data_IF_297550642659
#
_entry.id   IF_297550642659
#
_cell.length_a   1.000
_cell.length_b   1.000
_cell.length_c   1.000
_cell.angle_alpha   90.00
_cell.angle_beta   90.00
_cell.angle_gamma   90.00
#
_symmetry.space_group_name_H-M   'P 1'
#
loop_
_entity.id
_entity.type
_entity.pdbx_description
1 polymer ?
#
# COMPACT_ATOMS: atom_id res chain seq x y z
N UNK A 1 24.06 1.39 28.37
CA UNK A 1 23.05 1.71 27.83
C UNK A 1 21.77 1.25 26.82
N UNK A 2 22.10 0.21 26.14
CA UNK A 2 21.32 -0.51 25.75
C UNK A 2 20.40 -1.16 25.94
N UNK A 3 21.10 -1.72 26.90
CA UNK A 3 20.41 -3.37 27.94
C UNK A 3 19.26 -2.88 29.06
N UNK A 4 19.61 -1.46 29.55
CA UNK A 4 18.40 -0.82 30.23
C UNK A 4 17.30 -0.50 29.36
N UNK A 5 17.35 0.00 28.29
CA UNK A 5 16.55 0.27 27.02
C UNK A 5 15.64 -0.75 26.79
N UNK A 6 16.12 -1.95 26.51
CA UNK A 6 15.49 -2.65 26.02
C UNK A 6 15.05 -3.39 27.35
N UNK A 7 15.62 -3.26 28.61
CA UNK A 7 14.54 -3.91 30.00
C UNK A 7 13.50 -3.37 30.60
N UNK A 8 13.68 -1.60 29.91
CA UNK A 8 12.21 -0.94 30.08
C UNK A 8 11.05 -0.88 29.54
N UNK A 9 11.92 -1.21 27.70
CA UNK A 9 10.49 -1.56 26.83
C UNK A 9 9.44 -3.01 27.10
N UNK A 10 10.97 -3.85 27.32
CA UNK A 10 10.01 -5.54 27.30
C UNK A 10 9.69 -5.75 28.71
N UNK A 11 9.90 -4.88 29.68
CA UNK A 11 8.76 -4.82 31.10
C UNK A 11 8.34 -3.70 31.65
N UNK A 12 7.77 -2.65 30.80
CA UNK A 12 7.16 -1.36 30.77
C UNK A 12 6.23 -1.66 31.86
N UNK A 13 5.36 -2.82 32.22
CA UNK A 13 4.65 -2.83 33.59
C UNK A 13 5.99 -2.44 34.88
N UNK A 14 6.52 -3.43 35.02
CA UNK A 14 7.44 -3.19 36.13
C UNK A 14 8.46 -2.20 35.94
N UNK A 15 8.51 -1.61 35.29
CA UNK A 15 9.38 0.12 35.26
C UNK A 15 8.39 1.22 35.71
N UNK A 16 7.13 0.97 35.28
CA UNK A 16 5.83 2.21 35.89
C UNK A 16 5.58 1.92 36.89
N UNK A 17 5.90 0.51 37.62
CA UNK A 17 5.63 -0.30 39.12
C UNK A 17 6.61 0.96 39.89
N UNK A 18 7.95 0.45 39.47
CA UNK A 18 8.83 0.71 40.07
C UNK A 18 9.26 2.43 39.76
N UNK A 19 8.33 2.67 38.94
CA UNK A 19 8.73 4.49 38.80
C UNK A 19 7.73 5.22 39.75
N UNK A 20 6.62 4.51 40.04
CA UNK A 20 5.88 4.95 40.87
C UNK A 20 6.20 5.00 42.46
N UNK A 21 6.48 3.86 42.56
CA UNK A 21 7.14 3.68 43.93
C UNK A 21 8.55 4.02 44.64
N UNK A 22 9.85 4.79 43.17
CA UNK A 22 10.67 5.86 43.31
C UNK A 22 10.05 6.61 43.48
N UNK A 23 9.39 7.66 43.12
CA UNK A 23 8.50 8.80 42.81
C UNK A 23 7.68 9.02 44.53
N UNK A 24 7.38 7.80 44.91
CA UNK A 24 6.94 7.90 46.07
C UNK A 24 8.02 8.04 47.47
N UNK A 25 8.60 6.90 47.26
CA UNK A 25 10.25 7.08 47.95
C UNK A 25 10.50 8.65 48.29
N UNK A 26 10.96 9.33 47.08
CA UNK A 26 11.37 10.42 46.64
C UNK A 26 10.99 11.70 47.15
N UNK A 27 9.34 11.57 47.11
CA UNK A 27 8.62 12.67 47.65
C UNK A 27 8.62 12.46 49.18
N UNK A 28 7.97 11.02 49.64
CA UNK A 28 8.74 11.11 51.23
C UNK A 28 9.75 11.88 52.11
N UNK A 29 10.78 11.83 51.42
CA UNK A 29 12.29 11.96 51.31
C UNK A 29 11.79 13.57 51.41
N UNK A 30 11.66 14.69 50.40
CA UNK A 30 11.96 15.90 50.24
C UNK A 30 10.52 16.60 50.79
N UNK A 31 9.97 16.47 51.59
CA UNK A 31 8.64 17.53 51.25
C UNK A 31 8.02 17.62 52.86
N UNK A 32 7.66 18.74 53.45
CA UNK A 32 7.51 18.76 54.87
C UNK A 32 5.26 19.00 54.77
N UNK A 33 4.96 19.95 53.87
CA UNK A 33 3.63 20.00 53.48
C UNK A 33 3.02 18.69 52.97
N UNK A 34 2.20 17.63 53.44
CA UNK A 34 1.72 16.51 53.32
C UNK A 34 0.51 15.75 52.27
N UNK A 35 -0.55 17.31 52.20
CA UNK A 35 -1.87 17.00 51.45
C UNK A 35 -1.34 17.73 50.25
N UNK A 36 -0.57 18.40 49.72
CA UNK A 36 -0.68 18.56 48.35
C UNK A 36 -0.06 17.43 47.53
N UNK A 37 0.64 16.75 48.32
CA UNK A 37 1.16 15.52 47.57
C UNK A 37 0.37 14.28 47.19
N UNK A 38 -0.82 14.24 47.78
CA UNK A 38 -2.09 13.39 47.42
C UNK A 38 -2.25 13.33 45.99
N UNK A 39 -2.20 14.85 45.39
CA UNK A 39 -2.67 14.97 44.26
C UNK A 39 -1.54 15.02 43.55
N UNK A 40 -0.42 14.70 43.38
CA UNK A 40 0.49 14.21 42.94
C UNK A 40 0.89 12.68 42.55
N UNK A 41 0.17 11.79 43.45
CA UNK A 41 -0.36 10.75 43.48
C UNK A 41 -1.22 10.82 42.43
N UNK A 42 -2.11 11.66 42.65
CA UNK A 42 -3.51 10.79 41.53
C UNK A 42 -3.04 11.01 39.70
N UNK A 43 -1.93 12.23 39.87
CA UNK A 43 -1.18 12.19 38.36
C UNK A 43 -0.70 11.01 38.25
N UNK A 44 0.09 10.11 39.18
CA UNK A 44 1.10 9.39 39.02
C UNK A 44 0.19 7.46 38.28
N UNK A 45 -0.76 8.24 39.12
CA UNK A 45 -1.90 6.39 39.03
C UNK A 45 -2.89 6.75 37.92
N UNK A 46 -3.28 8.33 37.24
CA UNK A 46 -3.64 8.06 36.12
C UNK A 46 -2.93 8.20 34.67
N UNK A 47 -1.57 8.41 35.25
CA UNK A 47 -0.34 8.19 34.15
C UNK A 47 -0.18 6.59 33.78
N UNK A 48 0.07 6.12 34.77
CA UNK A 48 -0.25 4.39 35.28
C UNK A 48 -1.31 3.73 33.85
N UNK A 49 -2.22 4.36 34.68
CA UNK A 49 -3.39 3.83 34.10
C UNK A 49 -3.38 4.24 32.32
N UNK A 50 -3.04 5.31 31.95
CA UNK A 50 -3.22 5.49 30.46
C UNK A 50 -2.05 4.58 29.76
N UNK A 51 -0.89 4.16 30.50
CA UNK A 51 0.27 3.69 29.58
C UNK A 51 0.14 2.10 29.23
N UNK A 52 -0.70 1.55 30.55
CA UNK A 52 -0.60 0.42 30.68
C UNK A 52 -1.80 -0.50 30.36
N UNK A 53 -3.47 0.35 30.84
CA UNK A 53 -4.66 -0.29 30.45
C UNK A 53 -5.31 -0.56 31.82
N UNK A 54 -6.32 -0.80 31.32
CA UNK A 54 -7.45 -1.27 32.73
C UNK A 54 -6.88 -2.11 34.08
N UNK A 55 -6.28 -3.15 33.62
CA UNK A 55 -5.74 -3.90 35.16
C UNK A 55 -4.82 -3.18 35.83
N UNK A 56 -3.90 -2.49 35.35
CA UNK A 56 -2.93 -1.67 36.27
C UNK A 56 -3.56 -0.62 36.48
N UNK A 57 -3.84 -0.23 36.32
CA UNK A 57 -4.84 1.41 36.37
C UNK A 57 -5.48 1.01 38.17
N UNK A 58 -5.98 -0.18 37.97
CA UNK A 58 -6.71 -0.24 39.22
C UNK A 58 -5.97 -1.34 40.18
N UNK A 59 -4.70 -1.78 40.18
CA UNK A 59 -3.74 -2.07 41.08
C UNK A 59 -2.96 -0.95 41.57
N UNK A 60 -2.09 0.18 40.66
CA UNK A 60 -1.80 1.02 41.06
C UNK A 60 -2.56 2.08 41.65
N UNK A 61 -4.05 2.19 41.53
CA UNK A 61 -4.88 3.13 42.72
C UNK A 61 -4.77 2.27 43.85
N UNK A 62 -4.84 0.67 44.16
CA UNK A 62 -5.19 -0.29 44.66
C UNK A 62 -3.72 0.10 45.70
N UNK A 63 -2.82 0.13 45.08
CA UNK A 63 -1.29 0.10 45.40
C UNK A 63 -0.82 2.01 46.14
N UNK A 64 -1.55 2.81 45.65
CA UNK A 64 -1.53 4.03 46.15
C UNK A 64 -1.82 4.24 47.22
N UNK A 65 -3.23 3.32 47.52
CA UNK A 65 -4.11 3.79 48.84
C UNK A 65 -3.43 2.84 49.88
N UNK A 66 -2.83 2.30 49.47
CA UNK A 66 -2.06 0.67 50.23
C UNK A 66 -1.17 2.13 51.08
N UNK A 67 -0.02 2.34 50.07
CA UNK A 67 0.96 3.36 50.17
C UNK A 67 0.63 4.58 51.21
N UNK A 68 -0.69 4.93 50.82
CA UNK A 68 -1.16 6.18 51.44
C UNK A 68 -1.18 5.43 52.79
N UNK A 69 -2.30 4.34 53.36
CA UNK A 69 -2.55 3.57 54.55
C UNK A 69 -1.28 3.38 55.26
N UNK A 70 -0.29 2.88 54.89
CA UNK A 70 1.24 2.93 55.28
C UNK A 70 1.93 3.80 55.66
N UNK A 71 1.66 5.11 55.26
CA UNK A 71 2.28 6.46 55.52
C UNK A 71 1.60 6.59 56.91
N UNK A 72 0.32 6.44 56.78
CA UNK A 72 -0.40 7.19 58.34
C UNK A 72 0.15 6.65 59.18
N UNK A 73 0.19 5.31 59.07
CA UNK A 73 0.36 4.25 60.31
C UNK A 73 2.23 4.47 60.39
N UNK A 74 2.79 5.07 59.91
CA UNK A 74 4.11 4.99 60.13
C UNK A 74 4.47 6.60 61.10
N UNK A 75 3.57 7.66 60.38
CA UNK A 75 4.10 9.06 61.00
C UNK A 75 2.68 9.51 61.15
N UNK A 76 1.93 8.88 62.24
CA UNK A 76 0.76 9.63 62.54
C UNK A 76 0.42 11.08 63.13
N UNK A 77 1.91 11.19 63.54
CA UNK A 77 1.57 12.92 64.37
C UNK A 77 1.88 13.86 63.54
N UNK A 78 2.51 13.64 62.40
CA UNK A 78 2.04 14.83 61.40
C UNK A 78 1.23 15.19 60.29
N UNK A 79 0.55 13.55 60.36
CA UNK A 79 -0.86 13.61 59.70
C UNK A 79 -2.00 14.56 60.33
N UNK A 80 -1.68 14.58 61.61
CA UNK A 80 -3.10 14.59 63.19
C UNK A 80 -2.59 16.27 63.35
N UNK A 81 -1.53 16.95 62.97
CA UNK A 81 -1.28 18.30 63.51
C UNK A 81 -1.76 19.04 62.92
N UNK A 82 -2.94 19.02 61.71
CA UNK A 82 -3.71 20.36 61.20
C UNK A 82 -4.95 20.43 61.31
N UNK A 83 -5.79 19.03 61.34
CA UNK A 83 -6.80 19.18 61.63
C UNK A 83 -7.65 17.92 62.36
N UNK A 84 -8.70 18.09 62.82
CA UNK A 84 -9.24 16.74 63.04
C UNK A 84 -9.41 15.67 63.02
N UNK A 85 -9.18 14.39 63.85
CA UNK A 85 -8.86 12.81 63.31
C UNK A 85 -9.56 12.46 62.43
N UNK A 86 -10.89 12.93 62.96
CA UNK A 86 -11.66 12.26 62.11
C UNK A 86 -12.25 12.51 60.75
N UNK A 87 -12.72 13.81 60.51
CA UNK A 87 -12.18 14.99 58.97
C UNK A 87 -11.12 14.47 58.30
N UNK A 88 -10.23 14.15 58.31
CA UNK A 88 -9.12 13.80 57.31
C UNK A 88 -9.04 12.33 57.00
N UNK A 89 -9.62 11.61 58.05
CA UNK A 89 -9.57 9.82 57.71
C UNK A 89 -10.96 9.78 56.61
N UNK A 90 -12.16 10.55 56.89
CA UNK A 90 -13.39 10.88 56.04
C UNK A 90 -12.65 11.53 54.56
N UNK A 91 -12.15 12.50 54.31
CA UNK A 91 -11.77 13.19 53.35
C UNK A 91 -10.92 12.08 52.58
N UNK A 92 -10.15 11.72 53.31
CA UNK A 92 -8.82 10.20 52.47
C UNK A 92 -9.60 9.20 51.73
N UNK A 93 -10.80 9.08 52.39
CA UNK A 93 -11.52 7.85 52.12
C UNK A 93 -12.08 8.02 51.11
N UNK A 94 -13.00 9.32 50.90
CA UNK A 94 -13.55 9.84 49.41
C UNK A 94 -12.81 10.39 48.45
N UNK A 95 -11.00 10.53 49.13
CA UNK A 95 -10.59 10.43 47.80
C UNK A 95 -9.69 9.47 47.25
N UNK A 96 -9.27 8.14 48.09
CA UNK A 96 -9.41 6.96 47.67
C UNK A 96 -10.02 6.57 46.91
N UNK A 97 -11.56 6.62 47.14
CA UNK A 97 -12.33 5.76 46.26
C UNK A 97 -12.67 6.87 44.59
N UNK A 98 -12.63 7.84 44.81
CA UNK A 98 -12.44 9.24 43.82
C UNK A 98 -11.45 8.45 42.71
N UNK A 99 -10.30 8.00 43.26
CA UNK A 99 -8.74 7.55 42.55
C UNK A 99 -9.32 6.35 42.22
N UNK A 100 -10.14 5.20 42.61
CA UNK A 100 -10.33 3.84 42.05
C UNK A 100 -11.34 4.06 40.85
N UNK A 101 -12.18 5.00 40.94
CA UNK A 101 -12.88 5.25 39.75
C UNK A 101 -12.67 5.96 38.70
N UNK A 102 -11.78 6.97 39.24
CA UNK A 102 -10.92 7.34 37.64
C UNK A 102 -10.23 7.15 37.01
N UNK A 103 -9.33 5.73 38.20
CA UNK A 103 -8.30 4.61 37.33
C UNK A 103 -9.06 3.72 37.15
N UNK A 104 -10.53 3.25 37.11
CA UNK A 104 -11.24 2.69 36.32
C UNK A 104 -11.95 3.07 35.38
N UNK A 105 -12.28 4.55 35.01
CA UNK A 105 -12.94 5.04 33.93
C UNK A 105 -11.37 5.36 32.81
N UNK A 106 -10.51 5.69 33.35
CA UNK A 106 -9.13 6.56 31.97
C UNK A 106 -8.39 4.58 31.76
N UNK A 107 -8.96 3.65 32.63
CA UNK A 107 -8.78 2.07 32.55
C UNK A 107 -9.30 2.35 31.07
N UNK A 108 -10.41 2.27 31.19
CA UNK A 108 -11.62 1.59 29.90
C UNK A 108 -11.52 2.44 29.10
N UNK A 109 -11.17 3.79 29.06
CA UNK A 109 -11.16 4.63 27.89
C UNK A 109 -9.95 4.57 27.08
N UNK A 110 -8.74 4.35 27.71
CA UNK A 110 -6.97 4.06 26.97
C UNK A 110 -7.83 2.91 26.23
N UNK A 111 -8.17 1.49 26.73
CA UNK A 111 -8.49 0.11 26.21
C UNK A 111 -9.60 0.49 25.77
N UNK A 112 -10.53 1.08 25.06
CA UNK A 112 -10.99 1.43 23.95
C UNK A 112 -10.55 2.14 23.07
N UNK A 113 -9.93 3.45 23.10
CA UNK A 113 -8.98 4.10 22.45
C UNK A 113 -7.58 3.13 21.44
N UNK A 114 -7.50 2.05 22.46
CA UNK A 114 -6.56 0.98 21.79
C UNK A 114 -7.23 0.01 20.70
N UNK A 115 -8.29 0.02 20.89
CA UNK A 115 -8.87 -0.72 20.01
C UNK A 115 -9.49 -0.27 18.40
N UNK A 116 -9.62 1.34 18.71
CA UNK A 116 -9.79 1.43 17.68
C UNK A 116 -8.93 2.11 16.55
N UNK A 117 -7.69 2.61 17.32
CA UNK A 117 -6.51 2.80 16.38
C UNK A 117 -5.63 1.65 16.00
N UNK A 118 -6.19 -0.05 16.81
CA UNK A 118 -5.68 -1.19 16.16
C UNK A 118 -6.24 -1.45 14.82
N UNK A 119 -7.89 -1.39 14.80
CA UNK A 119 -8.81 -1.26 14.03
C UNK A 119 -8.64 -0.39 12.75
N UNK A 120 -8.26 0.81 13.23
CA UNK A 120 -7.88 1.57 11.75
C UNK A 120 -6.55 1.36 11.39
N UNK A 121 -5.71 0.56 11.66
CA UNK A 121 -4.53 0.37 11.28
C UNK A 121 -4.68 -0.65 10.57
N UNK A 122 -5.10 -1.73 10.64
CA UNK A 122 -5.51 -3.17 10.25
C UNK A 122 -6.15 -2.68 8.81
N UNK A 123 -6.92 -1.90 8.95
CA UNK A 123 -7.86 -1.54 7.52
C UNK A 123 -6.90 -0.76 6.64
N UNK A 124 -6.34 0.48 7.20
CA UNK A 124 -4.69 0.72 6.38
C UNK A 124 -4.01 -0.54 5.83
N UNK A 125 -3.97 -1.15 6.86
CA UNK A 125 -2.85 -2.16 5.78
C UNK A 125 -4.01 -3.16 5.05
N UNK A 126 -4.99 -3.79 5.11
CA UNK A 126 -5.55 -3.93 3.86
C UNK A 126 -6.03 -3.24 2.92
N UNK A 127 -6.17 -2.14 2.73
CA UNK A 127 -6.56 -1.38 1.80
C UNK A 127 -5.37 -1.08 0.91
N UNK A 128 -4.07 -0.93 2.01
CA UNK A 128 -2.42 -0.54 1.30
C UNK A 128 -1.90 -2.04 0.20
N UNK A 129 -2.75 -3.56 0.63
CA UNK A 129 -2.71 -4.87 -0.28
C UNK A 129 -3.48 -4.67 -1.51
N UNK A 130 -4.80 -4.31 -1.46
CA UNK A 130 -5.44 -4.32 -2.49
C UNK A 130 -5.02 -3.35 -3.54
N UNK A 131 -4.82 -2.01 -2.91
CA UNK A 131 -3.69 -1.13 -4.27
C UNK A 131 -2.45 -1.65 -4.87
N UNK A 132 -1.89 -2.55 -4.12
CA UNK A 132 -0.84 -3.02 -4.47
C UNK A 132 -1.31 -4.10 -5.84
N UNK A 133 -2.25 -4.98 -5.80
CA UNK A 133 -2.98 -5.99 -6.36
C UNK A 133 -3.50 -5.55 -7.39
N UNK A 134 -3.96 -4.48 -7.83
CA UNK A 134 -4.91 -3.67 -8.23
C UNK A 134 -3.64 -2.81 -9.81
N UNK A 135 -2.90 -2.94 -8.74
CA UNK A 135 -1.54 -1.82 -9.60
C UNK A 135 -0.90 -3.01 -10.43
N UNK A 136 -0.91 -4.21 -10.19
CA UNK A 136 -0.23 -5.31 -10.90
C UNK A 136 -1.55 -5.75 -11.68
N UNK A 137 -2.34 -5.75 -11.88
CA UNK A 137 -3.35 -6.40 -12.45
C UNK A 137 -3.39 -5.60 -13.89
N UNK A 138 -3.56 -4.23 -13.55
CA UNK A 138 -3.08 -2.98 -14.03
C UNK A 138 -1.95 -2.95 -14.84
N UNK A 139 -1.13 -3.64 -14.50
CA UNK A 139 0.57 -3.19 -14.70
C UNK A 139 0.10 -4.48 -16.15
N UNK A 140 0.08 -5.48 -15.64
CA UNK A 140 -0.06 -6.36 -16.58
C UNK A 140 -0.74 -6.45 -17.90
N UNK A 141 -2.41 -5.79 -17.68
CA UNK A 141 -3.42 -4.93 -18.69
C UNK A 141 -2.25 -4.35 -20.15
N UNK A 142 -1.38 -2.89 -19.28
CA UNK A 142 -0.97 -2.67 -20.43
C UNK A 142 0.54 -3.50 -21.20
N UNK A 143 1.11 -4.47 -20.31
CA UNK A 143 1.86 -5.11 -21.32
C UNK A 143 1.14 -5.85 -22.16
N UNK A 144 -0.04 -6.56 -21.56
CA UNK A 144 -0.56 -7.12 -23.29
C UNK A 144 -0.80 -6.41 -24.17
N UNK A 145 -1.81 -4.81 -23.63
CA UNK A 145 -1.92 -4.29 -25.10
C UNK A 145 -0.49 -3.88 -25.89
N UNK A 146 0.81 -3.71 -25.62
CA UNK A 146 1.80 -3.50 -25.97
C UNK A 146 2.40 -4.22 -26.89
N UNK A 147 2.33 -5.74 -26.37
CA UNK A 147 3.10 -6.75 -26.88
C UNK A 147 1.42 -6.92 -27.97
N UNK A 148 0.56 -6.58 -28.14
CA UNK A 148 -0.51 -6.60 -28.95
C UNK A 148 -0.01 -5.58 -30.09
N UNK A 149 0.16 -4.12 -29.62
CA UNK A 149 0.46 -3.43 -30.73
C UNK A 149 2.00 -3.85 -31.49
N UNK A 150 2.50 -4.38 -30.61
CA UNK A 150 3.95 -5.23 -32.13
C UNK A 150 3.90 -6.05 -32.29
N UNK A 151 2.99 -6.96 -32.14
CA UNK A 151 2.43 -8.12 -33.25
C UNK A 151 1.77 -7.72 -34.39
N UNK A 152 0.95 -6.70 -34.21
CA UNK A 152 0.01 -6.05 -35.31
C UNK A 152 1.28 -5.10 -36.23
N UNK A 153 1.99 -4.20 -35.41
CA UNK A 153 2.70 -3.51 -36.45
C UNK A 153 3.77 -4.78 -37.48
N UNK A 154 4.53 -6.05 -36.55
CA UNK A 154 5.14 -6.60 -37.34
C UNK A 154 4.66 -7.84 -38.03
N UNK A 155 2.91 -7.90 -38.26
CA UNK A 155 2.56 -8.48 -39.93
C UNK A 155 1.99 -7.33 -40.31
N UNK A 156 1.85 -6.19 -40.16
CA UNK A 156 1.79 -4.94 -41.00
C UNK A 156 2.65 -5.12 -41.98
N UNK A 157 4.10 -5.27 -41.17
CA UNK A 157 5.76 -5.50 -42.40
C UNK A 157 5.53 -6.52 -42.80
N UNK A 158 5.38 -7.62 -41.57
CA UNK A 158 4.91 -8.96 -43.23
C UNK A 158 4.66 -8.58 -44.14
N UNK A 159 3.54 -9.08 -44.21
CA UNK A 159 2.56 -8.23 -45.21
C UNK A 159 2.67 -7.47 -46.24
N UNK A 160 3.20 -6.03 -45.56
CA UNK A 160 3.47 -5.34 -47.11
C UNK A 160 5.10 -6.03 -47.52
N UNK A 161 6.46 -6.67 -46.66
CA UNK A 161 7.42 -7.31 -47.44
C UNK A 161 6.90 -8.11 -48.33
N UNK A 162 5.87 -9.23 -47.96
CA UNK A 162 5.50 -10.63 -49.00
C UNK A 162 4.63 -9.87 -50.15
N UNK A 163 3.81 -9.16 -50.01
CA UNK A 163 3.09 -7.95 -50.78
C UNK A 163 4.01 -7.59 -51.94
N UNK A 164 5.24 -6.71 -51.43
CA UNK A 164 6.60 -6.11 -51.97
C UNK A 164 7.00 -7.37 -53.20
N UNK A 165 7.34 -8.56 -52.42
CA UNK A 165 7.64 -9.85 -53.49
C UNK A 165 7.09 -9.89 -53.97
N UNK A 166 6.00 -9.95 -54.30
CA UNK A 166 4.53 -10.62 -55.25
C UNK A 166 4.95 -9.35 -56.79
N UNK A 167 5.24 -7.98 -56.16
CA UNK A 167 4.93 -7.28 -56.91
C UNK A 167 6.31 -6.96 -57.69
N UNK A 168 7.50 -7.83 -57.12
CA UNK A 168 8.63 -7.67 -58.09
C UNK A 168 8.81 -8.87 -58.80
N UNK A 169 7.74 -9.71 -58.22
CA UNK A 169 7.57 -11.20 -59.47
C UNK A 169 6.70 -10.94 -60.20
N UNK A 170 5.98 -10.42 -60.19
CA UNK A 170 5.07 -9.71 -61.36
C UNK A 170 5.53 -8.61 -62.63
N UNK A 171 6.26 -8.13 -61.74
CA UNK A 171 7.36 -7.32 -62.50
C UNK A 171 8.18 -8.32 -63.64
N UNK A 172 9.25 -9.01 -62.93
CA UNK A 172 10.19 -9.58 -63.59
C UNK A 172 9.04 -10.42 -64.06
N UNK A 173 8.21 -10.86 -64.10
CA UNK A 173 7.60 -12.03 -65.28
C UNK A 173 7.05 -11.15 -66.17
N UNK A 174 6.38 -10.15 -66.36
CA UNK A 174 5.86 -9.03 -66.96
C UNK A 174 7.07 -8.66 -67.81
N UNK A 175 8.67 -8.75 -67.52
CA UNK A 175 9.50 -7.99 -68.40
C UNK A 175 10.01 -9.33 -69.50
N UNK A 176 9.42 -10.63 -68.71
CA UNK A 176 10.30 -11.87 -69.81
C UNK A 176 8.89 -11.81 -70.88
N UNK A 177 7.85 -11.90 -70.40
CA UNK A 177 6.99 -11.58 -71.84
C UNK A 177 6.97 -10.47 -72.79
N UNK A 178 7.03 -9.83 -72.63
CA UNK A 178 7.56 -8.62 -73.42
C UNK A 178 8.87 -8.68 -74.35
N UNK A 179 9.57 -9.21 -73.57
CA UNK A 179 10.73 -9.43 -74.47
C UNK A 179 10.72 -10.94 -75.27
N UNK A 180 10.30 -11.83 -74.85
CA UNK A 180 9.72 -12.84 -75.73
C UNK A 180 8.88 -12.51 -76.60
N UNK A 181 7.90 -11.36 -76.85
CA UNK A 181 6.78 -11.37 -77.67
C UNK A 181 7.92 -10.35 -78.50
N UNK A 182 8.76 -9.22 -77.86
CA UNK A 182 9.38 -9.12 -78.95
C UNK A 182 11.10 -10.16 -80.00
N UNK A 183 11.38 -11.09 -79.23
CA UNK A 183 11.82 -11.94 -79.99
C UNK A 183 11.24 -12.23 -80.79
N UNK A 184 10.10 -12.99 -80.62
CA UNK A 184 8.79 -13.81 -81.51
C UNK A 184 8.21 -12.68 -82.87
N UNK A 185 8.63 -11.11 -82.35
CA UNK A 185 8.08 -10.58 -83.69
C UNK A 185 9.44 -10.50 -84.50
N UNK A 186 10.45 -10.70 -84.05
CA UNK A 186 11.56 -10.44 -84.77
C UNK A 186 12.05 -11.69 -85.62
N UNK A 187 12.04 -12.70 -84.90
CA UNK A 187 12.23 -14.03 -85.57
C UNK A 187 11.53 -14.42 -86.77
N UNK A 188 10.28 -13.92 -86.97
CA UNK A 188 9.37 -14.40 -87.49
C UNK A 188 9.44 -13.54 -89.08
N UNK A 189 9.69 -12.09 -88.60
CA UNK A 189 10.56 -11.35 -89.52
C UNK A 189 11.75 -12.16 -90.54
N UNK A 190 12.40 -12.78 -89.48
CA UNK A 190 13.56 -12.96 -90.23
C UNK A 190 13.20 -14.34 -91.35
N UNK A 191 12.27 -15.16 -90.90
CA UNK A 191 11.78 -16.51 -91.77
C UNK A 191 10.68 -16.61 -92.36
N UNK A 192 10.11 -14.89 -92.62
CA UNK A 192 9.07 -15.15 -93.57
C UNK A 192 9.19 -14.38 -94.59
N UNK A 193 10.47 -13.85 -95.38
CA UNK A 193 10.91 -12.57 -96.61
C UNK A 193 11.61 -13.58 -97.59
N UNK A 194 11.29 -14.55 -97.60
CA UNK A 194 12.27 -15.70 -99.13
C UNK A 194 11.18 -16.17 -99.98
N UNK A 195 10.29 -15.53 -100.16
CA UNK A 195 9.07 -15.70 -101.31
C UNK A 195 8.21 -14.71 -101.67
N UNK A 196 7.99 -14.61 -102.61
CA UNK A 196 6.77 -13.90 -103.36
C UNK A 196 7.52 -12.37 -103.81
N UNK A 197 8.38 -12.40 -104.87
CA UNK A 197 8.07 -11.65 -105.66
C UNK A 197 7.26 -12.15 -107.21
N UNK A 198 6.38 -11.50 -108.44
CA UNK A 198 5.37 -11.43 -108.65
C UNK A 198 5.07 -12.02 -110.04
N UNK A 199 4.46 -12.82 -110.09
CA UNK A 199 3.31 -12.73 -111.15
C UNK A 199 1.98 -12.15 -111.49
N UNK A 200 2.24 -11.41 -113.24
CA UNK A 200 1.49 -10.57 -113.45
C UNK A 200 -0.27 -11.03 -113.24
N UNK A 201 -1.33 -10.45 -113.32
CA UNK A 201 -2.86 -10.55 -113.56
C UNK A 201 -3.50 -10.83 -114.39
N UNK A 202 -4.41 -11.52 -115.33
CA UNK A 202 -5.07 -11.29 -116.13
C UNK A 202 -6.83 -10.69 -115.56
N UNK A 203 -7.26 -9.88 -115.55
CA UNK A 203 -8.63 -9.23 -115.78
C UNK A 203 -9.83 -9.44 -115.03
N UNK A 204 -10.18 -8.65 -114.69
CA UNK A 204 -12.24 -8.45 -114.36
C UNK A 204 -12.80 -9.44 -115.00
N UNK A 205 -13.85 -9.95 -114.42
CA UNK A 205 -15.19 -10.30 -114.93
C UNK A 205 -16.04 -9.73 -113.43
N UNK A 206 -16.52 -8.79 -113.40
CA UNK A 206 -18.02 -8.39 -112.64
C UNK A 206 -18.83 -9.41 -112.97
N UNK A 207 -19.96 -9.82 -112.57
CA UNK A 207 -21.41 -9.97 -112.77
C UNK A 207 -21.91 -10.17 -111.21
N UNK A 208 -23.13 -9.44 -110.63
CA UNK A 208 -24.53 -9.36 -109.83
C UNK A 208 -24.64 -10.80 -108.93
N UNK A 209 -25.11 -10.44 -107.58
CA UNK A 209 -26.10 -9.71 -107.44
C UNK A 209 -27.30 -10.81 -107.45
N UNK A 210 -28.24 -11.53 -106.49
CA UNK A 210 -29.31 -12.27 -106.42
C UNK A 210 -29.50 -13.59 -105.88
N UNK A 211 -29.97 -13.56 -104.75
CA UNK A 211 -31.17 -13.19 -103.96
C UNK A 211 -31.59 -13.38 -102.62
#
# INVERSE_FOLDING_TARGET
>A
MSKIRNYLVKNIQETVVLSILLGAVFVNYFIQTKIAFLDFFYLLVVLAGYYIGKRFAILGAFFAILMVWVFILSDQTQYYASADSSETNISLTVWGGFLILAAWLIGTLSEKLRLELNETRRLREDLQHERELLSISNRQLRDYSHLLEERVEERTRELKNSNKQLMDFATVASHDLHFRNRCAKSSCFATGWRSILPRKPPKAASIWNAS
#
